data_IF_108391710743
#
_entry.id   IF_108391710743
#
_cell.length_a   1.000
_cell.length_b   1.000
_cell.length_c   1.000
_cell.angle_alpha   90.00
_cell.angle_beta   90.00
_cell.angle_gamma   90.00
#
_symmetry.space_group_name_H-M   'P 1'
#
loop_
_entity.id
_entity.type
_entity.pdbx_description
1 polymer ?
#
# COMPACT_ATOMS: atom_id res chain seq x y z
N UNK A 1 -1.26 2.76 -32.87
CA UNK A 1 -1.74 1.94 -32.29
C UNK A 1 -0.62 2.04 -30.95
N UNK A 2 -1.86 2.43 -30.04
CA UNK A 2 -1.12 3.26 -28.57
C UNK A 2 -0.06 2.48 -28.32
N UNK A 3 1.46 2.87 -27.90
CA UNK A 3 2.50 2.33 -27.46
C UNK A 3 1.94 2.35 -25.88
N UNK A 4 0.97 2.90 -25.47
CA UNK A 4 0.69 3.28 -23.85
C UNK A 4 -0.48 1.42 -23.85
N UNK A 5 -1.06 1.25 -25.11
CA UNK A 5 -1.90 0.02 -24.80
C UNK A 5 -0.73 -1.21 -25.02
N UNK A 6 -0.10 -1.16 -25.51
CA UNK A 6 0.92 -2.44 -25.53
C UNK A 6 1.68 -2.43 -24.41
N UNK A 7 2.00 -1.56 -23.29
CA UNK A 7 3.00 -1.55 -22.34
C UNK A 7 2.01 -2.40 -21.38
N UNK A 8 0.56 -1.44 -21.25
CA UNK A 8 -0.65 -2.42 -20.69
C UNK A 8 -0.46 -4.02 -20.53
N UNK A 9 -0.57 -4.18 -22.03
CA UNK A 9 -1.07 -5.71 -22.40
C UNK A 9 0.18 -6.18 -21.80
N UNK A 10 1.65 -6.21 -21.74
CA UNK A 10 2.69 -6.60 -21.25
C UNK A 10 2.46 -6.88 -19.97
N UNK A 11 2.24 -5.72 -19.01
CA UNK A 11 2.07 -5.53 -17.55
C UNK A 11 0.67 -7.12 -17.30
N UNK A 12 -0.01 -6.66 -18.03
CA UNK A 12 -1.09 -7.84 -17.53
C UNK A 12 -0.47 -9.08 -17.77
N UNK A 13 0.61 -9.55 -18.46
CA UNK A 13 1.02 -10.73 -19.26
C UNK A 13 1.63 -11.05 -18.05
N UNK A 14 2.74 -10.47 -17.49
CA UNK A 14 3.67 -10.53 -16.67
C UNK A 14 3.13 -10.57 -15.07
N UNK A 15 2.04 -9.72 -15.08
CA UNK A 15 1.03 -10.14 -13.58
C UNK A 15 0.61 -11.53 -13.03
N UNK A 16 -0.11 -12.00 -14.71
CA UNK A 16 -0.52 -13.22 -14.57
C UNK A 16 0.35 -14.51 -13.99
N UNK A 17 1.43 -14.56 -15.35
CA UNK A 17 2.91 -15.26 -14.72
C UNK A 17 3.34 -15.36 -13.88
N UNK A 18 3.63 -14.34 -12.67
CA UNK A 18 3.79 -13.67 -11.52
C UNK A 18 2.84 -14.67 -10.24
N UNK A 19 1.98 -13.87 -10.78
CA UNK A 19 0.79 -15.06 -9.91
C UNK A 19 0.71 -16.22 -9.85
N UNK A 20 0.69 -16.73 -11.13
CA UNK A 20 0.52 -18.44 -10.99
C UNK A 20 1.89 -19.00 -10.51
N UNK A 21 2.84 -18.42 -10.86
CA UNK A 21 4.64 -19.07 -9.35
C UNK A 21 4.17 -18.55 -7.85
N UNK A 22 3.82 -17.49 -7.96
CA UNK A 22 3.46 -17.43 -6.53
C UNK A 22 2.57 -17.97 -5.92
N UNK A 23 1.52 -18.39 -6.70
CA UNK A 23 0.18 -19.63 -6.18
C UNK A 23 0.69 -21.06 -6.03
N UNK A 24 2.02 -21.77 -7.39
CA UNK A 24 2.42 -22.54 -6.97
C UNK A 24 3.62 -22.71 -5.72
N UNK A 25 4.02 -21.49 -5.53
CA UNK A 25 5.31 -21.89 -4.67
C UNK A 25 4.14 -21.56 -3.02
N UNK A 26 3.22 -20.94 -2.77
CA UNK A 26 2.46 -21.13 -1.94
C UNK A 26 1.60 -22.72 -1.56
N UNK A 27 1.38 -23.13 -2.65
CA UNK A 27 0.91 -24.97 -2.48
C UNK A 27 2.07 -25.58 -2.45
N UNK A 28 3.35 -25.42 -2.57
CA UNK A 28 4.47 -26.28 -2.54
C UNK A 28 4.90 -26.14 -0.69
N UNK A 29 4.24 -24.89 -0.18
CA UNK A 29 4.75 -24.37 1.39
C UNK A 29 3.29 -24.92 2.16
N UNK A 30 2.36 -25.07 1.17
CA UNK A 30 0.84 -25.73 2.29
C UNK A 30 1.19 -27.66 2.49
N UNK A 31 1.80 -27.57 1.37
CA UNK A 31 1.96 -29.56 1.32
C UNK A 31 4.04 -29.63 1.59
N UNK A 32 3.97 -28.69 2.44
CA UNK A 32 5.66 -28.68 3.12
C UNK A 32 5.95 -29.96 4.03
N UNK A 33 6.21 -30.74 4.23
CA UNK A 33 6.63 -32.00 5.31
C UNK A 33 8.07 -31.73 5.57
N UNK A 34 8.22 -32.34 6.38
CA UNK A 34 9.50 -32.45 6.88
C UNK A 34 10.40 -34.19 6.80
N UNK A 35 9.67 -34.82 5.44
CA UNK A 35 10.37 -36.06 5.10
C UNK A 35 10.50 -34.71 3.30
N UNK A 36 10.18 -33.59 3.28
CA UNK A 36 10.46 -33.53 1.95
C UNK A 36 11.62 -32.17 2.62
N UNK A 37 12.07 -32.23 3.64
CA UNK A 37 13.14 -31.08 4.36
C UNK A 37 14.35 -32.50 3.50
N UNK A 38 14.54 -33.60 4.01
CA UNK A 38 15.75 -34.59 3.71
C UNK A 38 16.00 -34.45 2.18
N UNK A 39 15.08 -34.62 1.34
CA UNK A 39 14.84 -34.90 -0.10
C UNK A 39 15.83 -33.10 -0.42
N UNK A 40 16.12 -32.25 -0.05
CA UNK A 40 16.25 -31.22 -0.60
C UNK A 40 15.67 -30.27 -1.53
N UNK A 41 14.37 -30.50 -1.32
CA UNK A 41 13.34 -29.54 -2.07
C UNK A 41 13.49 -28.60 -1.46
N UNK A 42 13.74 -27.75 -2.13
CA UNK A 42 13.70 -25.79 -0.94
C UNK A 42 13.13 -25.97 0.50
N UNK A 43 14.37 -25.59 1.02
CA UNK A 43 13.97 -25.29 2.39
C UNK A 43 12.84 -24.61 2.84
N UNK A 44 11.77 -24.92 3.61
CA UNK A 44 10.57 -23.83 3.94
C UNK A 44 11.24 -22.15 3.84
N UNK A 45 12.00 -22.04 4.47
CA UNK A 45 12.72 -20.52 4.29
C UNK A 45 12.98 -19.76 3.32
N UNK A 46 13.23 -20.94 1.86
CA UNK A 46 13.55 -20.10 0.94
C UNK A 46 11.99 -20.41 0.22
N UNK A 47 11.53 -21.53 0.23
CA UNK A 47 9.83 -21.11 -0.34
C UNK A 47 9.16 -19.78 0.12
N UNK A 48 9.35 -19.57 1.07
CA UNK A 48 8.76 -18.50 1.66
C UNK A 48 9.60 -16.96 1.00
N UNK A 49 11.14 -17.06 1.20
CA UNK A 49 11.32 -15.98 0.32
C UNK A 49 11.09 -16.04 -0.97
N UNK A 50 11.04 -16.80 -1.83
CA UNK A 50 10.43 -16.53 -3.48
C UNK A 50 8.94 -16.22 -3.23
N UNK A 51 8.47 -16.70 -2.12
CA UNK A 51 6.90 -16.55 -2.37
C UNK A 51 6.39 -14.55 -1.83
N UNK A 52 7.80 -14.44 -0.83
CA UNK A 52 7.13 -12.85 -0.49
C UNK A 52 8.10 -12.51 -2.09
N UNK A 53 8.89 -12.61 -2.50
CA UNK A 53 10.02 -11.85 -3.78
C UNK A 53 8.31 -11.99 -4.60
N UNK A 54 7.66 -12.77 -5.59
CA UNK A 54 6.71 -12.99 -5.81
C UNK A 54 5.78 -11.61 -5.90
N UNK A 55 5.00 -12.18 -4.29
CA UNK A 55 4.01 -11.28 -3.86
C UNK A 55 4.96 -9.60 -4.26
N UNK A 56 6.06 -9.05 -3.61
CA UNK A 56 6.38 -7.85 -4.20
C UNK A 56 6.60 -7.58 -5.59
N UNK A 57 6.98 -8.33 -6.59
CA UNK A 57 6.42 -7.95 -7.92
C UNK A 57 5.06 -8.30 -8.45
N UNK A 58 4.25 -8.73 -8.07
CA UNK A 58 2.61 -8.01 -8.26
C UNK A 58 2.78 -6.86 -7.83
N UNK A 59 2.75 -6.50 -6.69
CA UNK A 59 2.60 -4.90 -6.03
C UNK A 59 3.71 -3.66 -6.76
N UNK A 60 4.38 -4.39 -7.28
CA UNK A 60 5.43 -3.38 -8.60
C UNK A 60 4.48 -3.55 -9.62
N UNK A 61 4.07 -4.41 -10.16
CA UNK A 61 3.15 -4.53 -11.12
C UNK A 61 1.90 -3.55 -11.47
N UNK A 62 1.16 -3.61 -10.09
CA UNK A 62 -0.04 -3.17 -9.47
C UNK A 62 0.35 -1.66 -9.76
N UNK A 63 1.50 -1.12 -9.03
CA UNK A 63 1.67 0.41 -9.08
C UNK A 63 2.18 0.57 -10.41
N UNK A 64 2.73 -0.51 -11.40
CA UNK A 64 2.69 0.40 -12.67
C UNK A 64 1.69 0.38 -13.42
N UNK A 65 0.75 -0.61 -13.38
CA UNK A 65 -0.80 -0.50 -14.17
C UNK A 65 -1.56 0.81 -13.65
N UNK A 66 -1.73 1.03 -12.18
CA UNK A 66 -1.80 2.56 -11.59
C UNK A 66 -1.17 3.94 -11.79
N UNK A 67 -0.03 3.76 -12.48
CA UNK A 67 0.68 5.04 -13.58
C UNK A 67 0.56 5.00 -15.06
N UNK A 68 0.26 3.56 -15.33
CA UNK A 68 -0.35 4.07 -16.68
C UNK A 68 -1.99 4.12 -16.79
N UNK A 69 -2.58 3.77 -15.90
CA UNK A 69 -4.17 4.09 -15.96
C UNK A 69 -4.77 5.20 -16.17
N UNK A 70 -4.04 6.82 -16.11
CA UNK A 70 -4.30 8.19 -16.35
C UNK A 70 -4.13 8.17 -17.71
N UNK A 71 -2.61 7.49 -17.68
CA UNK A 71 -2.32 8.01 -19.54
C UNK A 71 -3.06 7.41 -20.76
N UNK A 72 -4.00 6.78 -20.53
CA UNK A 72 -4.98 5.99 -21.29
C UNK A 72 -5.75 7.33 -22.12
N UNK A 73 -6.11 7.34 -23.58
CA UNK A 73 -6.91 8.42 -23.76
C UNK A 73 -8.51 8.33 -23.94
N UNK A 74 -8.86 6.97 -23.65
CA UNK A 74 -10.32 6.58 -23.60
C UNK A 74 -10.74 6.81 -22.03
N UNK A 75 -12.05 7.59 -21.67
CA UNK A 75 -12.49 7.25 -20.26
C UNK A 75 -13.03 5.51 -20.48
N UNK A 76 -13.55 5.45 -20.96
CA UNK A 76 -13.74 3.56 -20.91
C UNK A 76 -12.56 2.82 -20.68
N UNK A 77 -11.52 3.35 -21.84
CA UNK A 77 -10.30 2.09 -21.11
C UNK A 77 -9.79 2.86 -19.45
N UNK A 78 -9.99 3.67 -19.22
CA UNK A 78 -9.89 4.63 -17.83
C UNK A 78 -10.61 3.85 -16.73
N UNK A 79 -11.97 3.16 -16.90
CA UNK A 79 -12.41 2.38 -16.01
C UNK A 79 -12.31 0.94 -16.57
N UNK A 80 -12.27 0.34 -17.64
CA UNK A 80 -11.53 -0.66 -16.94
C UNK A 80 -10.64 -1.34 -16.45
N UNK A 81 -9.36 -0.10 -16.54
CA UNK A 81 -8.17 -0.02 -16.02
C UNK A 81 -8.32 -0.16 -14.70
N UNK A 82 -9.26 0.53 -13.95
CA UNK A 82 -9.55 0.51 -12.66
C UNK A 82 -9.92 -0.82 -11.85
N UNK A 83 -11.16 -1.26 -12.78
CA UNK A 83 -11.86 -2.42 -12.01
C UNK A 83 -10.80 -3.36 -12.22
N UNK A 84 -9.63 -3.61 -13.22
CA UNK A 84 -8.74 -4.28 -13.49
C UNK A 84 -7.84 -4.45 -12.08
N UNK A 85 -7.25 -3.22 -11.95
CA UNK A 85 -6.43 -3.07 -10.83
C UNK A 85 -7.25 -3.14 -9.08
N UNK A 86 -8.55 -3.23 -9.68
CA UNK A 86 -9.72 -3.70 -7.63
C UNK A 86 -9.49 -5.19 -8.19
N UNK A 87 -9.74 -5.46 -9.24
CA UNK A 87 -9.35 -7.14 -9.12
C UNK A 87 -7.80 -7.68 -8.62
N UNK A 88 -6.90 -6.86 -8.87
CA UNK A 88 -5.35 -7.75 -9.22
C UNK A 88 -4.87 -7.01 -7.15
N UNK A 89 -5.73 -5.59 -6.90
CA UNK A 89 -5.25 -5.92 -5.77
C UNK A 89 -6.31 -6.99 -4.74
N UNK A 90 -7.91 -7.52 -4.41
CA UNK A 90 -8.12 -8.37 -4.09
C UNK A 90 -7.23 -9.68 -4.57
N UNK A 91 -6.83 -9.58 -5.62
CA UNK A 91 -6.26 -10.98 -5.71
C UNK A 91 -4.78 -11.04 -5.18
N UNK A 92 -4.34 -10.11 -4.66
CA UNK A 92 -2.73 -10.13 -4.21
C UNK A 92 -3.18 -10.36 -2.54
N UNK A 93 -4.79 -9.72 -2.22
CA UNK A 93 -4.63 -9.81 -0.92
C UNK A 93 -4.80 -11.15 -0.08
N UNK A 94 -5.76 -12.09 -1.40
CA UNK A 94 -6.40 -13.43 -1.11
C UNK A 94 -4.91 -13.91 -1.55
N UNK A 95 -4.04 -13.69 -1.78
CA UNK A 95 -2.55 -14.53 -1.95
C UNK A 95 -1.53 -14.29 -0.62
N UNK A 96 -2.08 -13.20 -0.17
CA UNK A 96 -1.51 -12.73 1.06
C UNK A 96 -1.87 -13.79 2.67
N UNK A 97 -3.16 -13.45 2.44
CA UNK A 97 -3.98 -14.37 3.45
C UNK A 97 -3.80 -16.08 3.33
N UNK A 98 -3.53 -16.53 1.96
CA UNK A 98 -3.45 -18.13 1.63
C UNK A 98 -1.82 -18.47 1.85
N UNK A 99 -0.54 -17.40 1.39
CA UNK A 99 0.62 -17.82 1.88
C UNK A 99 0.57 -17.32 3.96
N UNK A 100 -0.04 -16.85 4.22
CA UNK A 100 0.02 -16.94 6.00
C UNK A 100 -0.62 -18.52 6.66
N UNK A 101 -1.79 -18.74 6.12
CA UNK A 101 -2.54 -19.98 6.67
C UNK A 101 -1.81 -20.77 5.58
N UNK A 102 -1.10 -21.20 4.79
CA UNK A 102 -0.06 -22.45 3.86
C UNK A 102 1.54 -22.00 5.14
N UNK A 103 1.76 -21.30 5.54
CA UNK A 103 2.91 -21.61 6.23
C UNK A 103 2.06 -21.85 8.05
N UNK A 104 1.14 -21.48 8.20
CA UNK A 104 0.18 -21.87 9.65
C UNK A 104 0.32 -23.54 9.49
N UNK A 105 -0.23 -23.92 8.43
CA UNK A 105 -0.35 -25.01 8.15
C UNK A 105 1.28 -26.01 8.29
N UNK A 106 2.17 -25.92 7.50
CA UNK A 106 3.55 -26.07 7.78
C UNK A 106 3.88 -26.10 9.28
N UNK A 107 4.04 -25.32 9.65
CA UNK A 107 4.16 -25.44 11.09
C UNK A 107 3.43 -25.64 11.93
N UNK A 108 2.58 -26.41 11.82
CA UNK A 108 1.83 -27.41 12.23
C UNK A 108 1.84 -28.50 12.08
N UNK A 109 1.89 -28.88 11.10
CA UNK A 109 2.47 -30.29 10.42
C UNK A 109 4.07 -30.86 10.88
N UNK A 110 4.94 -29.70 11.32
CA UNK A 110 6.38 -29.95 11.65
C UNK A 110 6.08 -29.88 13.02
N UNK A 111 5.17 -29.32 13.62
CA UNK A 111 5.47 -29.30 15.15
C UNK A 111 4.38 -30.96 15.12
N UNK A 112 3.73 -31.46 14.32
CA UNK A 112 2.99 -33.03 14.30
C UNK A 112 4.26 -33.92 14.49
N UNK A 113 4.84 -33.46 13.45
CA UNK A 113 5.98 -34.83 12.82
C UNK A 113 7.22 -34.58 14.18
N UNK A 114 7.49 -33.55 14.47
CA UNK A 114 8.81 -33.47 15.88
C UNK A 114 7.36 -33.94 17.46
N UNK A 115 6.56 -33.89 17.14
CA UNK A 115 5.49 -34.72 18.82
C UNK A 115 5.61 -36.36 18.26
N UNK A 116 5.56 -36.78 17.16
CA UNK A 116 5.46 -38.00 16.62
C UNK A 116 7.15 -38.88 17.41
N UNK A 117 8.03 -37.85 16.67
CA UNK A 117 9.28 -38.12 16.72
C UNK A 117 9.57 -37.97 18.10
N UNK A 118 8.99 -37.05 18.78
CA UNK A 118 9.61 -37.03 20.68
C UNK A 118 8.87 -38.51 21.01
N UNK A 119 7.56 -38.50 20.86
CA UNK A 119 6.56 -39.83 20.83
C UNK A 119 7.75 -41.20 20.88
N UNK A 120 8.41 -41.22 20.04
CA UNK A 120 8.82 -42.20 19.55
C UNK A 120 10.48 -42.53 20.23
N UNK A 121 10.87 -41.16 20.83
CA UNK A 121 12.18 -41.19 21.00
C UNK A 121 11.96 -41.35 22.77
N UNK A 122 10.90 -40.79 23.02
CA UNK A 122 10.62 -40.49 24.98
C UNK A 122 9.96 -41.81 25.47
N UNK A 123 9.06 -42.62 23.99
CA UNK A 123 8.70 -43.70 24.70
C UNK A 123 8.58 -45.12 24.41
N UNK A 124 10.37 -45.27 24.41
CA UNK A 124 11.01 -46.37 24.72
C UNK A 124 10.22 -47.29 24.23
N UNK A 125 10.06 -47.59 23.05
CA UNK A 125 8.94 -48.13 22.47
C UNK A 125 8.43 -49.34 23.00
N UNK A 126 7.23 -49.54 23.06
CA UNK A 126 6.52 -50.42 24.37
C UNK A 126 6.78 -52.00 24.50
N UNK A 127 7.93 -52.49 23.76
CA UNK A 127 8.47 -53.71 23.94
C UNK A 127 9.72 -53.56 25.16
N UNK A 128 10.53 -52.28 24.76
CA UNK A 128 11.55 -52.19 25.47
C UNK A 128 11.52 -51.20 27.43
N UNK A 129 10.09 -51.08 27.42
CA UNK A 129 9.61 -50.62 28.47
C UNK A 129 9.35 -51.80 29.96
N UNK A 130 8.41 -52.62 29.20
CA UNK A 130 8.32 -54.03 29.56
C UNK A 130 9.28 -55.17 29.77
N UNK A 131 10.22 -55.12 29.03
CA UNK A 131 11.48 -56.03 29.33
C UNK A 131 12.64 -55.10 30.28
N UNK A 132 12.58 -53.76 30.39
CA UNK A 132 13.46 -53.20 31.39
C UNK A 132 12.52 -54.03 33.15
N UNK A 133 11.15 -53.44 33.18
CA UNK A 133 10.30 -54.05 34.36
C UNK A 133 10.51 -55.05 35.16
N UNK A 134 10.97 -56.23 34.13
CA UNK A 134 10.98 -57.83 34.81
C UNK A 134 12.30 -57.81 35.04
N UNK A 135 13.60 -57.19 34.35
CA UNK A 135 15.05 -56.94 34.69
C UNK A 135 15.27 -56.37 35.80
N UNK A 136 14.86 -55.48 36.75
CA UNK A 136 15.10 -54.91 37.69
C UNK A 136 14.27 -55.26 38.75
N UNK A 137 13.55 -56.17 39.01
CA UNK A 137 12.69 -56.97 40.40
C UNK A 137 13.91 -57.80 41.10
N UNK A 138 15.36 -58.17 40.75
CA UNK A 138 15.95 -58.84 41.36
C UNK A 138 17.25 -58.62 42.27
N UNK A 139 17.60 -57.62 41.22
CA UNK A 139 19.27 -57.62 41.57
C UNK A 139 19.58 -55.97 41.93
N UNK A 140 18.86 -55.15 41.31
CA UNK A 140 18.60 -53.69 41.68
C UNK A 140 18.82 -52.72 42.21
N UNK A 141 18.52 -53.01 43.71
CA UNK A 141 18.34 -52.09 44.70
C UNK A 141 19.34 -51.48 45.46
N UNK A 142 20.27 -52.08 45.09
CA UNK A 142 21.92 -51.87 45.64
C UNK A 142 22.48 -51.00 44.72
N UNK A 143 22.80 -51.28 43.58
CA UNK A 143 23.15 -50.42 42.33
C UNK A 143 21.91 -49.28 42.12
N UNK A 144 20.77 -48.98 42.22
CA UNK A 144 20.52 -48.06 42.08
C UNK A 144 20.57 -46.71 42.60
N UNK A 145 21.38 -47.36 44.36
CA UNK A 145 21.24 -46.33 45.00
C UNK A 145 22.61 -45.26 44.75
N UNK A 146 23.69 -46.64 44.43
CA UNK A 146 25.02 -46.26 44.15
C UNK A 146 25.18 -45.26 42.74
N UNK A 147 24.29 -45.21 41.39
CA UNK A 147 24.18 -45.05 40.23
C UNK A 147 23.07 -43.66 40.77
N UNK A 148 21.79 -43.46 40.98
CA UNK A 148 21.32 -42.07 41.85
C UNK A 148 22.63 -41.28 42.30
N UNK A 149 23.17 -41.97 43.53
CA UNK A 149 24.30 -40.53 44.02
C UNK A 149 25.35 -40.16 42.75
N UNK A 150 25.72 -41.40 41.72
CA UNK A 150 26.57 -40.71 40.80
C UNK A 150 26.43 -40.00 39.67
N UNK A 151 24.76 -40.16 39.71
CA UNK A 151 23.85 -39.27 38.53
C UNK A 151 23.94 -37.81 39.14
N UNK A 152 23.29 -38.05 40.46
CA UNK A 152 23.77 -36.30 41.20
C UNK A 152 25.06 -35.68 41.16
N UNK A 153 25.87 -36.26 41.16
CA UNK A 153 27.22 -36.07 40.91
C UNK A 153 27.54 -35.48 39.96
N UNK A 154 27.22 -36.20 38.83
CA UNK A 154 27.33 -35.61 37.14
C UNK A 154 26.45 -34.60 37.25
N UNK A 155 25.15 -34.43 37.71
CA UNK A 155 24.09 -33.11 37.38
C UNK A 155 24.36 -32.03 38.04
N UNK A 156 25.51 -32.34 39.37
CA UNK A 156 26.35 -31.00 39.63
C UNK A 156 27.15 -30.60 38.92
N UNK A 157 28.15 -31.27 38.18
CA UNK A 157 29.10 -30.77 38.07
C UNK A 157 28.55 -30.19 36.43
N UNK A 158 27.51 -30.85 35.47
CA UNK A 158 26.85 -30.08 35.09
C UNK A 158 26.14 -28.64 34.74
N UNK A 159 25.64 -28.78 35.84
CA UNK A 159 24.87 -27.53 36.54
C UNK A 159 26.07 -26.16 37.13
N UNK A 160 27.32 -27.03 37.44
CA UNK A 160 28.28 -26.00 37.54
C UNK A 160 28.71 -25.68 36.28
N UNK A 161 29.21 -26.10 35.28
CA UNK A 161 29.45 -26.37 33.91
C UNK A 161 28.79 -25.23 33.41
N UNK A 162 27.44 -25.12 33.32
CA UNK A 162 25.91 -24.72 33.13
C UNK A 162 25.69 -22.98 33.35
N UNK A 163 26.00 -22.75 34.98
CA UNK A 163 26.83 -21.70 35.82
C UNK A 163 27.11 -20.68 34.81
N UNK A 164 28.58 -21.09 34.83
CA UNK A 164 29.90 -20.88 34.25
C UNK A 164 29.85 -20.16 32.64
N UNK A 165 28.94 -21.47 32.18
CA UNK A 165 28.26 -21.20 31.05
C UNK A 165 27.29 -19.96 30.81
N UNK A 166 26.79 -19.54 31.37
CA UNK A 166 25.13 -18.72 31.92
C UNK A 166 26.04 -17.47 31.95
N UNK A 167 27.16 -17.30 33.23
CA UNK A 167 28.01 -15.74 33.55
C UNK A 167 28.58 -15.39 32.32
N UNK A 168 29.22 -16.20 31.03
CA UNK A 168 29.85 -15.65 30.21
C UNK A 168 28.73 -15.28 29.05
N UNK A 169 27.32 -15.91 28.75
CA UNK A 169 26.73 -15.24 27.77
C UNK A 169 26.00 -14.06 28.53
N UNK A 170 26.21 -13.73 30.00
CA UNK A 170 25.45 -12.43 30.42
C UNK A 170 26.85 -11.35 29.83
N UNK A 171 27.42 -11.86 29.99
CA UNK A 171 29.15 -11.08 29.76
C UNK A 171 29.11 -10.63 28.40
N UNK A 172 28.93 -11.46 27.34
CA UNK A 172 28.86 -11.17 26.13
C UNK A 172 27.23 -10.30 25.78
N UNK A 173 25.93 -10.43 26.74
CA UNK A 173 24.82 -10.13 26.36
C UNK A 173 25.33 -8.56 26.94
N UNK A 174 26.17 -8.29 27.93
CA UNK A 174 25.71 -6.75 28.25
C UNK A 174 27.20 -6.16 27.02
N UNK A 175 28.16 -6.19 27.10
CA UNK A 175 28.78 -6.40 25.61
C UNK A 175 27.93 -5.84 24.55
N UNK A 176 27.61 -6.95 23.52
CA UNK A 176 26.00 -6.59 22.77
C UNK A 176 25.39 -5.86 23.17
N UNK A 177 24.77 -5.15 24.27
CA UNK A 177 23.42 -4.03 24.96
C UNK A 177 24.83 -3.20 24.74
N UNK A 178 25.85 -2.78 24.96
CA UNK A 178 26.47 -1.41 25.53
C UNK A 178 26.74 -1.34 23.73
N UNK A 179 27.53 -1.88 22.57
CA UNK A 179 27.31 -1.79 21.66
C UNK A 179 25.98 -1.32 20.82
N UNK A 180 24.85 -1.90 21.28
CA UNK A 180 23.22 -1.29 20.59
C UNK A 180 23.24 -0.09 21.39
N UNK A 181 24.06 -0.14 22.70
CA UNK A 181 23.49 1.70 22.85
C UNK A 181 24.41 2.96 22.64
N UNK A 182 25.28 2.30 21.93
CA UNK A 182 26.34 3.45 21.28
C UNK A 182 25.73 3.31 19.70
N UNK A 183 25.00 2.44 19.33
CA UNK A 183 24.40 2.63 17.39
C UNK A 183 23.19 3.32 18.01
N UNK A 184 22.79 3.40 19.17
CA UNK A 184 21.25 3.91 19.08
C UNK A 184 21.75 5.77 19.76
N UNK A 185 22.57 6.27 20.33
CA UNK A 185 23.24 7.12 20.30
C UNK A 185 23.76 8.14 19.18
N UNK A 186 24.72 7.17 17.83
CA UNK A 186 24.72 7.77 16.57
C UNK A 186 23.38 8.04 15.84
N UNK A 187 22.39 6.56 16.08
CA UNK A 187 21.42 6.94 15.42
C UNK A 187 20.52 8.29 15.95
N UNK A 188 20.68 8.55 17.40
CA UNK A 188 19.68 9.94 17.66
C UNK A 188 20.47 10.94 17.40
N UNK A 189 21.91 10.62 17.00
CA UNK A 189 23.10 11.87 16.50
C UNK A 189 22.58 12.26 15.11
N UNK A 190 21.64 11.10 14.47
CA UNK A 190 22.13 11.49 12.62
C UNK A 190 20.56 12.09 12.64
N UNK A 191 19.17 11.67 13.77
CA UNK A 191 17.81 12.27 13.68
C UNK A 191 17.98 14.04 13.55
N UNK A 192 18.92 13.97 15.14
CA UNK A 192 19.08 15.54 15.32
C UNK A 192 19.89 16.26 14.03
N UNK A 193 20.92 15.83 13.06
CA UNK A 193 20.87 16.64 11.92
C UNK A 193 19.96 16.62 11.09
N UNK A 194 19.40 15.55 10.80
CA UNK A 194 18.23 15.31 9.86
C UNK A 194 16.93 16.35 10.66
N UNK A 195 16.43 16.60 11.68
CA UNK A 195 15.83 17.71 12.05
C UNK A 195 16.20 19.14 11.63
N UNK A 196 17.57 19.22 11.89
CA UNK A 196 18.52 21.03 11.60
C UNK A 196 18.16 20.92 10.02
N UNK A 197 18.33 19.70 8.88
CA UNK A 197 18.24 19.84 7.52
C UNK A 197 17.10 20.11 7.21
N UNK A 198 15.16 19.38 8.18
CA UNK A 198 14.30 19.77 7.68
C UNK A 198 13.93 21.60 8.36
N UNK A 199 14.47 22.02 9.33
CA UNK A 199 14.62 23.51 9.46
C UNK A 199 14.74 24.14 8.63
N UNK A 200 15.87 23.82 8.04
CA UNK A 200 16.60 24.62 6.79
C UNK A 200 15.79 24.94 5.76
N UNK A 201 15.20 23.24 5.60
CA UNK A 201 14.60 23.39 4.19
C UNK A 201 13.43 24.07 4.59
N UNK A 202 12.85 23.59 5.47
CA UNK A 202 11.46 24.72 5.63
C UNK A 202 11.40 26.34 5.61
N UNK A 203 12.67 26.56 6.40
CA UNK A 203 13.04 28.16 6.20
C UNK A 203 12.90 28.70 4.47
N UNK A 204 13.81 28.00 3.48
CA UNK A 204 13.95 28.05 1.86
C UNK A 204 12.60 28.21 1.61
N UNK A 205 11.85 27.28 1.89
CA UNK A 205 10.05 26.98 1.56
C UNK A 205 9.26 27.92 1.79
N UNK A 206 9.50 28.85 2.92
CA UNK A 206 8.66 29.47 3.85
C UNK A 206 9.26 31.43 2.96
N UNK A 207 10.54 31.28 2.64
CA UNK A 207 11.11 32.29 2.05
C UNK A 207 10.29 32.02 0.62
N UNK A 208 10.33 31.53 -0.18
CA UNK A 208 9.94 31.03 -2.11
C UNK A 208 8.09 31.40 -1.96
N UNK A 209 7.83 30.73 -0.56
CA UNK A 209 6.15 30.91 -0.31
C UNK A 209 5.88 32.48 -0.18
N UNK A 210 6.50 33.22 0.72
CA UNK A 210 6.06 34.69 1.27
C UNK A 210 6.79 35.32 -0.03
N UNK A 211 7.69 35.06 -0.64
CA UNK A 211 7.70 36.02 -2.19
C UNK A 211 6.88 35.89 -3.36
N UNK A 212 6.45 34.45 -3.09
CA UNK A 212 5.18 34.58 -4.44
C UNK A 212 3.96 35.09 -3.80
N UNK A 213 3.83 35.02 -2.16
CA UNK A 213 2.74 36.12 -1.66
C UNK A 213 2.80 37.65 -2.11
N UNK A 214 4.13 38.29 -1.94
CA UNK A 214 4.39 39.62 -1.86
C UNK A 214 4.28 40.20 -3.66
N UNK A 215 4.69 39.24 -4.22
CA UNK A 215 4.58 39.04 -5.67
C UNK A 215 2.83 39.21 -6.30
N UNK A 216 2.27 38.36 -5.87
CA UNK A 216 0.77 38.34 -5.93
C UNK A 216 -0.18 39.75 -5.66
N UNK A 217 0.12 39.92 -4.42
CA UNK A 217 0.13 41.12 -3.47
C UNK A 217 -0.15 42.58 -4.36
N UNK A 218 1.44 42.81 -4.93
CA UNK A 218 1.81 43.28 -5.14
C UNK A 218 1.39 44.07 -6.55
N UNK A 219 0.74 42.62 -7.77
CA UNK A 219 0.17 42.56 -8.87
C UNK A 219 -1.09 42.87 -8.77
N UNK A 220 -1.66 42.73 -7.61
CA UNK A 220 -3.21 42.71 -7.04
C UNK A 220 -3.86 44.36 -7.08
N UNK A 221 -3.12 45.31 -6.13
CA UNK A 221 -2.78 46.50 -5.87
C UNK A 221 -2.64 47.18 -7.60
N UNK A 222 -1.88 46.90 -8.05
CA UNK A 222 -1.00 47.28 -9.45
C UNK A 222 -2.19 47.42 -10.33
N UNK A 223 -2.64 46.12 -10.63
CA UNK A 223 -4.07 45.43 -11.01
C UNK A 223 -5.54 46.73 -10.62
N UNK A 224 -5.30 46.42 -9.50
CA UNK A 224 -6.61 47.81 -9.24
C UNK A 224 -6.18 49.20 -9.38
N UNK A 225 -4.74 49.87 -9.56
CA UNK A 225 -4.65 51.00 -9.92
C UNK A 225 -5.02 51.40 -11.26
N UNK A 226 -4.80 50.16 -12.45
CA UNK A 226 -4.92 49.95 -13.44
C UNK A 226 -6.00 50.25 -13.68
N UNK A 227 -6.84 49.24 -12.99
CA UNK A 227 -8.29 49.22 -13.20
C UNK A 227 -9.11 50.50 -12.47
N UNK A 228 -8.70 51.05 -12.01
CA UNK A 228 -9.28 52.55 -11.25
C UNK A 228 -8.93 53.82 -12.12
N UNK A 229 -7.95 53.69 -12.97
CA UNK A 229 -7.23 54.85 -13.98
C UNK A 229 -8.15 54.65 -15.34
N UNK A 230 -8.81 52.88 -15.46
CA UNK A 230 -8.97 52.92 -16.65
C UNK A 230 -10.79 53.03 -16.63
N UNK A 231 -11.24 52.69 -15.59
CA UNK A 231 -12.35 53.18 -14.77
C UNK A 231 -13.06 54.84 -14.83
N UNK A 232 -12.00 55.53 -14.72
CA UNK A 232 -12.06 56.77 -14.88
C UNK A 232 -11.67 57.60 -15.95
N UNK A 233 -10.96 56.98 -16.45
CA UNK A 233 -11.18 57.34 -18.09
C UNK A 233 -12.01 57.08 -19.22
N UNK A 234 -12.54 55.65 -18.89
CA UNK A 234 -13.49 55.22 -19.82
C UNK A 234 -14.98 55.62 -19.75
N UNK A 235 -15.13 56.03 -18.14
CA UNK A 235 -16.83 55.70 -17.53
C UNK A 235 -17.03 54.60 -17.48
N UNK A 236 -17.01 54.33 -16.33
CA UNK A 236 -17.29 53.02 -15.39
C UNK A 236 -18.42 52.23 -16.24
N UNK A 237 -19.42 52.94 -17.39
CA UNK A 237 -20.64 52.05 -17.97
C UNK A 237 -20.20 51.67 -19.27
N UNK A 238 -18.93 52.56 -20.32
CA UNK A 238 -18.16 51.77 -21.26
C UNK A 238 -17.61 50.78 -21.19
N UNK A 239 -17.08 51.04 -19.69
CA UNK A 239 -16.16 49.69 -19.45
C UNK A 239 -17.10 48.06 -19.30
N UNK A 240 -18.13 48.34 -18.43
CA UNK A 240 -19.00 47.27 -18.34
C UNK A 240 -19.32 46.43 -19.70
N UNK A 241 -19.95 47.57 -20.73
CA UNK A 241 -20.26 47.03 -21.65
C UNK A 241 -19.64 46.23 -22.57
N UNK A 242 -18.18 46.64 -22.44
CA UNK A 242 -16.75 46.23 -23.21
C UNK A 242 -16.21 44.57 -22.29
N UNK A 243 -16.67 44.86 -21.78
CA UNK A 243 -16.19 43.78 -20.40
C UNK A 243 -17.26 41.98 -20.51
N UNK A 244 -18.43 42.89 -20.54
CA UNK A 244 -19.49 41.87 -20.72
C UNK A 244 -19.68 41.33 -22.52
N UNK A 245 -19.53 42.51 -23.23
CA UNK A 245 -19.36 42.20 -24.55
C UNK A 245 -17.71 40.97 -24.50
N UNK A 246 -17.00 41.54 -23.99
CA UNK A 246 -14.93 40.59 -24.51
C UNK A 246 -15.57 39.54 -23.52
N UNK A 247 -16.03 39.36 -22.36
CA UNK A 247 -16.90 37.57 -21.58
C UNK A 247 -17.74 37.16 -22.18
N UNK A 248 -18.61 37.45 -23.34
CA UNK A 248 -19.65 37.12 -23.69
C UNK A 248 -18.80 36.91 -25.40
N UNK A 249 -18.08 36.95 -25.67
CA UNK A 249 -17.36 37.30 -26.96
C UNK A 249 -16.27 35.94 -26.59
N UNK A 250 -15.48 35.72 -25.57
CA UNK A 250 -14.92 34.67 -24.91
C UNK A 250 -15.34 33.72 -24.75
N UNK A 251 -16.56 33.76 -24.31
CA UNK A 251 -17.78 32.75 -23.90
C UNK A 251 -18.12 32.15 -25.30
N UNK A 252 -18.16 33.04 -25.98
CA UNK A 252 -18.86 32.23 -27.59
C UNK A 252 -17.74 31.78 -28.74
N UNK A 253 -16.56 32.05 -28.12
CA UNK A 253 -15.02 31.31 -28.88
C UNK A 253 -15.20 30.11 -28.56
N UNK A 254 -15.53 29.65 -27.04
CA UNK A 254 -15.45 28.45 -26.13
C UNK A 254 -16.20 27.70 -26.86
N UNK A 255 -17.49 28.31 -27.07
CA UNK A 255 -18.93 27.50 -27.49
C UNK A 255 -18.81 26.90 -28.85
N UNK A 256 -17.70 27.85 -29.94
CA UNK A 256 -17.90 27.56 -31.16
C UNK A 256 -16.90 26.48 -31.81
N UNK A 257 -16.16 25.81 -29.90
CA UNK A 257 -15.12 24.52 -30.59
C UNK A 257 -15.66 23.31 -30.15
N UNK A 258 -17.08 23.23 -30.51
CA UNK A 258 -17.47 21.73 -30.91
C UNK A 258 -17.82 21.01 -31.71
N UNK A 259 -17.12 20.37 -32.62
CA UNK A 259 -17.99 20.61 -33.95
C UNK A 259 -18.30 19.21 -34.22
N UNK A 260 -19.73 19.44 -34.58
CA UNK A 260 -21.18 19.07 -35.20
C UNK A 260 -21.57 18.97 -36.68
N UNK A 261 -20.50 17.95 -37.71
CA UNK A 261 -20.92 18.19 -39.00
C UNK A 261 -22.15 16.68 -38.77
N UNK A 262 -22.58 17.54 -40.39
CA UNK A 262 -23.68 16.36 -41.24
C UNK A 262 -25.37 16.97 -41.03
N UNK A 263 -25.01 17.87 -42.12
CA UNK A 263 -25.98 17.50 -43.62
C UNK A 263 -27.54 17.08 -43.33
N UNK A 264 -28.13 17.71 -43.02
CA UNK A 264 -29.36 17.91 -44.42
C UNK A 264 -30.31 18.83 -44.20
N UNK A 265 -31.17 18.88 -45.05
CA UNK A 265 -32.48 19.97 -45.85
C UNK A 265 -33.53 20.49 -45.07
N UNK A 266 -33.17 21.98 -45.41
CA UNK A 266 -34.55 22.73 -45.78
C UNK A 266 -35.36 23.06 -44.78
N UNK A 267 -35.37 23.99 -44.46
CA UNK A 267 -36.93 24.96 -44.77
C UNK A 267 -36.97 26.04 -43.36
N UNK A 268 -37.01 27.33 -43.83
CA UNK A 268 -37.22 28.40 -42.73
C UNK A 268 -38.55 28.84 -42.99
N UNK A 269 -39.44 29.59 -42.01
CA UNK A 269 -39.18 30.34 -40.85
C UNK A 269 -40.17 30.30 -40.26
N UNK A 270 -40.32 30.10 -38.45
CA UNK A 270 -41.10 30.55 -37.70
C UNK A 270 -40.42 30.16 -36.32
N UNK A 271 -40.37 32.04 -36.19
CA UNK A 271 -39.92 31.73 -35.09
C UNK A 271 -40.39 33.47 -34.23
N UNK A 272 -41.76 33.22 -34.00
CA UNK A 272 -42.52 34.39 -33.17
C UNK A 272 -43.40 34.20 -32.41
N UNK A 273 -43.64 33.30 -31.34
CA UNK A 273 -44.64 33.46 -30.72
C UNK A 273 -43.92 32.73 -29.07
N UNK A 274 -43.09 33.33 -28.31
CA UNK A 274 -42.73 33.38 -27.12
C UNK A 274 -42.68 33.79 -26.49
N UNK A 275 -42.21 35.14 -26.60
CA UNK A 275 -42.00 36.77 -26.18
C UNK A 275 -42.99 37.29 -25.81
N UNK A 276 -44.76 37.13 -26.76
CA UNK A 276 -45.47 37.76 -26.21
C UNK A 276 -46.41 37.26 -24.84
N UNK A 277 -45.95 35.93 -24.46
CA UNK A 277 -46.66 35.15 -23.30
C UNK A 277 -45.92 35.54 -21.86
N UNK A 278 -44.36 36.39 -22.22
CA UNK A 278 -43.95 36.66 -20.62
C UNK A 278 -44.65 38.42 -20.49
N UNK A 279 -44.57 39.03 -21.29
CA UNK A 279 -45.40 40.47 -21.02
C UNK A 279 -46.66 40.56 -20.61
N UNK A 280 -47.41 39.42 -21.23
CA UNK A 280 -48.64 39.29 -20.60
C UNK A 280 -49.26 39.15 -19.28
N UNK A 281 -47.87 38.29 -18.64
CA UNK A 281 -48.51 37.60 -17.36
C UNK A 281 -47.75 39.11 -16.06
N UNK A 282 -46.89 39.80 -16.91
CA UNK A 282 -46.24 41.00 -16.33
C UNK A 282 -47.38 41.89 -15.70
N UNK A 283 -47.96 41.89 -17.15
CA UNK A 283 -48.90 42.93 -17.09
C UNK A 283 -50.60 42.57 -16.41
N UNK A 284 -50.81 41.72 -16.01
CA UNK A 284 -51.78 40.93 -14.92
C UNK A 284 -51.27 40.65 -13.76
N UNK A 285 -50.09 41.30 -13.52
CA UNK A 285 -50.01 40.94 -12.50
C UNK A 285 -49.75 42.52 -11.62
N UNK A 286 -49.24 43.30 -12.36
CA UNK A 286 -49.55 44.77 -12.28
C UNK A 286 -50.51 45.87 -11.59
N UNK A 287 -51.72 44.93 -12.25
CA UNK A 287 -53.01 45.74 -12.31
C UNK A 287 -53.50 44.67 -11.01
N UNK A 288 -53.24 43.75 -10.43
CA UNK A 288 -53.79 43.24 -9.28
C UNK A 288 -53.01 43.94 -7.81
N UNK A 289 -52.15 44.56 -8.07
CA UNK A 289 -51.39 45.35 -6.74
C UNK A 289 -51.89 47.05 -6.55
N UNK A 290 -52.76 47.27 -7.92
CA UNK A 290 -53.59 48.74 -7.38
C UNK A 290 -54.92 48.58 -7.25
N UNK A 291 -55.83 47.28 -6.80
CA UNK A 291 -56.99 47.18 -6.59
C UNK A 291 -57.29 46.33 -5.18
N UNK A 292 -56.37 46.27 -4.51
CA UNK A 292 -56.21 46.43 -2.82
C UNK A 292 -55.33 46.74 -2.24
N UNK A 293 -55.22 48.74 -2.37
CA UNK A 293 -55.36 49.55 -1.43
C UNK A 293 -55.98 50.84 -1.22
#
# INVERSE_FOLDING_TARGET
MDKVAEEVNRVKNEWNEAFHHTLERIKAIESYDKQSESMGKNSLPRLNALAQDGLNLLSSLEFKLDLLAPQLLSDSEIEAAQSLLESWKNQSQNLRSSLRNANMQAKANMRKAAQEERERLLGGGEESTIRRRNLQTKAGMTSAAESITESLRRTRQLMVQEVERTASTIETFEESTGVLKKAESEYKGHRSLLTRTRNLLSTMQRQDVMDRIILAVGFFFFSLAVLYVVSKRIGLLKLQRMATAAIKAGMAKQANQIPGDVINHGRNPVQAKEEDLVHRIEDLQERRIWDEL
#
